data_IF_044907579315
#
_entry.id   IF_044907579315
#
_cell.length_a   1.000
_cell.length_b   1.000
_cell.length_c   1.000
_cell.angle_alpha   90.00
_cell.angle_beta   90.00
_cell.angle_gamma   90.00
#
_symmetry.space_group_name_H-M   'P 1'
#
loop_
_entity.id
_entity.type
_entity.pdbx_description
1 polymer ?
#
# COMPACT_ATOMS: atom_id res chain seq x y z
N UNK A 1 -1.23 8.34 21.71
CA UNK A 1 -1.16 8.09 21.33
C UNK A 1 -1.14 8.47 19.87
N UNK A 2 -0.98 7.88 19.97
CA UNK A 2 -0.34 8.05 18.98
C UNK A 2 -0.10 9.07 17.91
N UNK A 3 -0.28 8.84 18.07
CA UNK A 3 0.33 9.88 17.59
C UNK A 3 1.65 9.81 16.58
N UNK A 4 2.13 9.03 16.41
CA UNK A 4 2.74 8.58 15.61
C UNK A 4 2.60 8.27 14.13
N UNK A 5 0.72 8.27 13.79
CA UNK A 5 0.43 8.56 13.17
C UNK A 5 0.38 9.87 12.17
N UNK A 6 0.04 10.91 13.14
CA UNK A 6 0.41 12.24 13.24
C UNK A 6 1.39 13.00 12.51
N UNK A 7 2.40 11.66 12.14
CA UNK A 7 3.67 12.24 11.28
C UNK A 7 3.97 11.46 10.43
N UNK A 8 3.08 10.35 10.26
CA UNK A 8 3.65 9.20 8.75
C UNK A 8 3.09 9.91 7.28
N UNK A 9 4.01 9.40 6.75
CA UNK A 9 3.43 9.88 4.85
C UNK A 9 2.69 8.88 4.60
N UNK A 10 1.46 9.46 3.76
CA UNK A 10 0.79 8.69 3.05
C UNK A 10 1.30 7.82 1.83
N UNK A 11 0.87 6.72 1.57
CA UNK A 11 1.81 6.33 -0.05
C UNK A 11 0.42 5.26 -0.07
N UNK A 12 0.64 5.50 -1.73
CA UNK A 12 -0.40 4.90 -3.22
C UNK A 12 0.81 3.71 -3.14
N UNK A 13 0.07 2.47 -3.07
CA UNK A 13 0.79 1.36 -3.77
C UNK A 13 0.13 0.70 -4.45
N UNK A 14 0.33 0.76 -6.08
CA UNK A 14 -0.39 0.23 -6.97
C UNK A 14 -0.32 -1.21 -7.62
N UNK A 15 -0.64 -1.76 -7.05
CA UNK A 15 -0.11 -3.82 -7.92
C UNK A 15 -0.11 -3.51 -9.10
N UNK A 16 1.04 -4.13 -9.91
CA UNK A 16 1.70 -3.70 -11.48
C UNK A 16 1.16 -5.69 -11.82
N UNK A 17 0.87 -5.35 -13.23
CA UNK A 17 0.89 -6.70 -13.87
C UNK A 17 2.07 -7.07 -13.65
N UNK A 18 2.05 -9.13 -13.70
CA UNK A 18 3.08 -9.57 -13.84
C UNK A 18 2.71 -10.73 -14.77
N UNK A 19 3.15 -10.12 -15.90
CA UNK A 19 3.37 -11.33 -16.71
C UNK A 19 3.38 -12.74 -16.77
N UNK A 20 2.90 -13.80 -17.55
CA UNK A 20 3.53 -14.97 -17.09
C UNK A 20 2.85 -15.40 -16.18
N UNK A 21 2.31 -14.70 -14.77
CA UNK A 21 1.98 -15.27 -13.63
C UNK A 21 0.39 -15.87 -13.59
N UNK A 22 0.52 -16.70 -13.68
CA UNK A 22 -1.14 -17.80 -13.20
C UNK A 22 -1.38 -17.65 -12.26
N UNK A 23 -2.88 -17.75 -12.23
CA UNK A 23 -3.62 -18.11 -11.04
C UNK A 23 -3.49 -19.48 -10.00
N UNK A 24 -3.04 -19.93 -10.89
CA UNK A 24 -2.35 -21.47 -9.69
C UNK A 24 -1.13 -21.09 -9.32
N UNK A 25 -0.25 -20.29 -9.84
CA UNK A 25 0.97 -19.70 -9.22
C UNK A 25 0.83 -18.73 -7.36
N UNK A 26 -0.37 -18.47 -7.22
CA UNK A 26 -1.14 -17.69 -6.48
C UNK A 26 -1.81 -18.72 -5.16
N UNK A 27 -2.24 -19.44 -5.31
CA UNK A 27 -3.03 -20.51 -5.03
C UNK A 27 -2.63 -20.95 -3.30
N UNK A 28 -1.39 -21.45 -3.44
CA UNK A 28 -0.43 -21.80 -2.32
C UNK A 28 -0.51 -20.86 -1.25
N UNK A 29 -0.05 -19.43 -1.84
CA UNK A 29 0.12 -18.24 -1.02
C UNK A 29 -0.77 -17.30 -0.43
N UNK A 30 -2.38 -17.63 -1.05
CA UNK A 30 -3.25 -16.49 -0.70
C UNK A 30 -3.58 -16.69 0.84
N UNK A 31 -3.88 -17.47 1.52
CA UNK A 31 -4.52 -17.48 2.42
C UNK A 31 -2.89 -16.65 3.87
N UNK A 32 -2.13 -16.72 3.56
CA UNK A 32 -0.77 -16.20 4.16
C UNK A 32 -0.23 -14.96 3.63
N UNK A 33 -0.81 -14.45 2.30
CA UNK A 33 -1.12 -12.83 1.69
C UNK A 33 -2.00 -12.20 2.84
N UNK A 34 -3.62 -13.05 2.88
CA UNK A 34 -4.40 -12.50 3.28
C UNK A 34 -4.11 -12.64 5.09
N UNK A 35 -3.57 -13.16 5.65
CA UNK A 35 -3.03 -13.18 7.22
C UNK A 35 -2.06 -11.85 7.71
N UNK A 36 -0.97 -12.00 6.39
CA UNK A 36 -0.25 -10.89 6.62
C UNK A 36 -0.93 -9.14 6.39
N UNK A 37 -1.70 -9.09 5.05
CA UNK A 37 -2.31 -7.79 5.25
C UNK A 37 -3.15 -7.75 6.45
N UNK A 38 -4.16 -8.42 6.67
CA UNK A 38 -4.40 -8.39 7.72
C UNK A 38 -4.03 -7.54 8.92
N UNK A 39 -2.40 -8.90 9.48
CA UNK A 39 -2.13 -7.88 10.90
C UNK A 39 -1.26 -6.54 10.42
N UNK A 40 -1.00 -5.98 8.87
CA UNK A 40 -0.79 -5.07 8.99
C UNK A 40 -1.70 -3.58 8.29
N UNK A 41 -2.42 -3.99 8.33
CA UNK A 41 -4.28 -3.47 8.81
C UNK A 41 -4.50 -3.05 9.90
N UNK A 42 -4.31 -4.28 10.92
CA UNK A 42 -4.51 -4.21 12.65
C UNK A 42 -3.11 -2.85 13.06
N UNK A 43 -2.11 -2.78 12.52
CA UNK A 43 -1.19 -2.49 12.96
C UNK A 43 -1.30 -0.80 12.25
N UNK A 44 -2.06 -0.46 11.73
CA UNK A 44 -2.21 0.70 10.86
C UNK A 44 -1.03 1.10 9.46
N UNK A 45 -0.68 0.02 8.94
CA UNK A 45 0.39 0.48 8.57
C UNK A 45 -0.35 0.43 6.91
N UNK A 46 -1.43 -0.27 6.61
CA UNK A 46 -2.07 -0.48 5.47
C UNK A 46 -3.76 0.04 6.13
N UNK A 47 -3.58 1.38 5.59
CA UNK A 47 -4.85 2.26 5.87
C UNK A 47 -6.32 1.88 5.37
N UNK A 48 -5.92 1.80 3.95
CA UNK A 48 -7.41 1.44 2.91
C UNK A 48 -6.65 0.63 2.20
N UNK A 49 -7.20 -0.73 1.52
CA UNK A 49 -7.24 -1.23 0.87
C UNK A 49 -8.43 -2.54 -0.54
N UNK A 50 -8.18 -2.19 -1.46
CA UNK A 50 -8.80 -1.99 -2.40
C UNK A 50 -8.43 -3.19 -3.74
N UNK A 51 -9.46 -4.12 -3.63
CA UNK A 51 -8.88 -4.57 -5.83
C UNK A 51 -9.76 -3.41 -6.84
N UNK A 52 -8.78 -3.41 -7.80
CA UNK A 52 -9.61 -2.62 -9.07
C UNK A 52 -11.02 -3.41 -9.66
N UNK A 53 -11.72 -2.39 -9.83
CA UNK A 53 -13.07 -3.12 -10.52
C UNK A 53 -12.84 -3.74 -11.52
N UNK A 54 -11.89 -2.90 -12.54
CA UNK A 54 -11.65 -3.93 -13.89
C UNK A 54 -10.98 -4.54 -14.17
N UNK A 55 -10.02 -5.15 -13.15
CA UNK A 55 -8.89 -6.22 -12.82
C UNK A 55 -8.36 -6.30 -11.61
N UNK A 56 -8.36 -8.00 -11.54
CA UNK A 56 -7.53 -8.50 -9.96
C UNK A 56 -6.51 -7.71 -9.52
N UNK A 57 -6.24 -6.63 -9.47
CA UNK A 57 -5.06 -6.07 -8.72
C UNK A 57 -5.23 -4.95 -7.73
N UNK A 58 -4.28 -5.01 -6.65
CA UNK A 58 -4.47 -4.50 -5.05
C UNK A 58 -4.25 -2.84 -5.28
N UNK A 59 -5.03 -2.20 -5.19
CA UNK A 59 -4.82 -0.45 -4.25
C UNK A 59 -4.63 -0.52 -3.30
N UNK A 60 -3.61 -0.32 -2.61
CA UNK A 60 -3.58 0.12 -1.01
C UNK A 60 -2.90 1.64 -0.24
N UNK A 61 -3.54 1.68 0.63
CA UNK A 61 -3.24 3.05 0.88
C UNK A 61 -1.63 2.83 2.03
N UNK A 62 -0.88 3.20 2.20
CA UNK A 62 -0.09 2.75 3.60
C UNK A 62 0.11 4.32 3.95
N UNK A 63 0.31 4.19 5.16
CA UNK A 63 0.73 5.75 6.72
C UNK A 63 2.00 4.78 6.78
N UNK A 64 3.20 4.73 6.66
CA UNK A 64 4.69 4.78 7.00
C UNK A 64 5.56 5.86 7.22
N UNK A 65 6.21 5.71 7.86
CA UNK A 65 7.74 6.82 8.37
C UNK A 65 7.69 7.52 6.95
N UNK A 66 8.25 6.43 6.21
CA UNK A 66 8.85 6.99 4.79
C UNK A 66 8.77 6.15 3.59
N UNK A 67 9.00 6.40 2.63
CA UNK A 67 9.09 5.32 1.46
C UNK A 67 9.48 3.85 1.43
N UNK A 68 10.86 4.29 2.26
CA UNK A 68 11.86 3.07 2.82
C UNK A 68 11.18 1.84 3.57
N UNK A 69 10.38 2.49 5.00
CA UNK A 69 9.65 2.12 4.99
C UNK A 69 8.54 1.26 4.59
N UNK A 70 7.62 1.69 3.81
CA UNK A 70 6.72 0.99 2.92
C UNK A 70 7.50 0.42 2.31
N UNK A 71 8.42 0.55 1.70
CA UNK A 71 9.06 -0.81 0.66
C UNK A 71 9.15 -1.98 1.37
N UNK A 72 9.78 -1.86 2.50
CA UNK A 72 9.73 -2.92 3.64
C UNK A 72 8.38 -3.23 3.96
N UNK A 73 8.11 -2.82 3.95
CA UNK A 73 6.26 -3.57 4.69
C UNK A 73 5.68 -4.53 3.79
N UNK A 74 5.74 -3.61 2.51
CA UNK A 74 5.47 -4.52 0.96
C UNK A 74 5.80 -5.43 1.19
N UNK A 75 7.04 -5.50 0.97
CA UNK A 75 8.49 -6.93 0.93
C UNK A 75 7.97 -8.40 1.41
N UNK A 76 7.06 -7.78 2.95
CA UNK A 76 6.66 -8.96 3.92
C UNK A 76 5.80 -9.79 3.41
N UNK A 77 5.29 -9.29 2.36
CA UNK A 77 3.53 -9.82 1.70
C UNK A 77 4.57 -10.94 1.34
N UNK A 78 3.47 -12.24 1.54
CA UNK A 78 4.22 -13.78 0.61
C UNK A 78 4.19 -13.24 -0.87
N UNK A 79 3.10 -12.81 -1.54
CA UNK A 79 3.16 -12.24 -2.98
C UNK A 79 4.15 -12.09 -3.65
N UNK A 80 4.54 -10.84 -2.61
CA UNK A 80 5.78 -9.93 -3.07
C UNK A 80 7.43 -10.76 -2.87
N UNK A 81 7.21 -11.27 -1.99
CA UNK A 81 8.65 -12.51 -1.60
C UNK A 81 8.74 -13.38 -2.97
N UNK A 82 7.77 -14.09 -3.27
CA UNK A 82 7.90 -15.15 -4.09
C UNK A 82 7.89 -14.16 -5.81
N UNK A 83 7.85 -12.90 -5.76
CA UNK A 83 7.84 -12.51 -6.85
C UNK A 83 6.65 -12.49 -8.36
N UNK A 84 5.77 -12.91 -7.41
CA UNK A 84 3.88 -12.86 -7.93
C UNK A 84 3.40 -11.59 -8.41
N UNK A 85 3.82 -10.47 -7.49
CA UNK A 85 3.45 -9.41 -7.79
C UNK A 85 4.54 -8.49 -7.49
N UNK A 86 3.81 -6.90 -8.03
CA UNK A 86 4.74 -5.90 -7.61
C UNK A 86 4.06 -5.34 -7.12
N UNK A 87 4.26 -3.55 -6.68
CA UNK A 87 3.85 -2.45 -6.42
C UNK A 87 4.60 -1.09 -6.88
N UNK A 88 3.55 -0.28 -7.54
CA UNK A 88 4.39 0.77 -7.67
C UNK A 88 3.77 1.93 -6.81
N UNK A 89 5.17 2.73 -5.69
CA UNK A 89 4.59 3.24 -4.60
C UNK A 89 4.96 5.18 -5.05
N UNK A 90 3.82 5.38 -4.55
CA UNK A 90 3.55 6.93 -4.77
C UNK A 90 3.49 7.78 -3.78
N UNK A 91 5.09 8.01 -2.86
CA UNK A 91 3.95 9.29 -2.08
C UNK A 91 3.58 10.21 -2.13
N UNK A 92 2.65 10.39 -0.83
CA UNK A 92 2.13 11.60 -1.12
C UNK A 92 1.89 12.39 -0.36
N UNK A 93 1.87 13.69 -0.65
CA UNK A 93 2.02 15.13 0.30
C UNK A 93 0.42 15.49 0.62
N UNK A 94 0.39 16.21 1.38
CA UNK A 94 -1.14 17.28 1.77
C UNK A 94 -1.31 18.02 0.45
N UNK A 95 -2.66 18.53 0.10
CA UNK A 95 -2.67 19.37 -0.94
C UNK A 95 -2.58 21.22 -0.22
N UNK A 96 -1.41 21.38 -0.62
CA UNK A 96 -1.37 22.66 0.02
C UNK A 96 -2.32 23.93 -0.86
N UNK A 97 -3.25 23.81 -1.36
CA UNK A 97 -3.84 24.67 -2.04
C UNK A 97 -5.01 25.18 -1.82
N UNK A 98 -5.09 25.09 -0.46
CA UNK A 98 -6.37 25.42 0.37
C UNK A 98 -5.99 26.94 0.67
N UNK A 99 -4.46 27.15 1.29
CA UNK A 99 -4.09 28.09 1.81
C UNK A 99 -3.99 28.87 1.25
N UNK A 100 -4.21 28.84 -0.38
CA UNK A 100 -4.41 29.97 -1.54
C UNK A 100 -5.45 30.78 -0.77
N UNK A 101 -7.27 30.44 -0.36
CA UNK A 101 -8.20 31.09 0.39
C UNK A 101 -7.69 31.84 1.68
N UNK A 102 -6.57 32.03 2.09
CA UNK A 102 -6.75 32.67 2.81
C UNK A 102 -5.40 33.86 3.18
N UNK A 103 -4.62 34.16 1.75
CA UNK A 103 -4.00 34.64 1.41
C UNK A 103 -4.10 36.07 1.25
N UNK A 104 -3.68 37.58 1.75
CA UNK A 104 -3.83 38.50 1.44
C UNK A 104 -3.58 39.00 0.23
N UNK A 105 -4.24 39.71 -0.84
CA UNK A 105 -3.92 40.30 -1.96
C UNK A 105 -3.73 41.56 -1.99
#
# INVERSE_FOLDING_TARGET
MPSSGAIGMKILAIEKETPSVTAEQFRPYLKAEAARVWQLYQAGLIRELYFREDQTAAILMLECADADEAARTLNTLPLVQHGLIAFDMIPLKPYPGFARLFEEM
#
